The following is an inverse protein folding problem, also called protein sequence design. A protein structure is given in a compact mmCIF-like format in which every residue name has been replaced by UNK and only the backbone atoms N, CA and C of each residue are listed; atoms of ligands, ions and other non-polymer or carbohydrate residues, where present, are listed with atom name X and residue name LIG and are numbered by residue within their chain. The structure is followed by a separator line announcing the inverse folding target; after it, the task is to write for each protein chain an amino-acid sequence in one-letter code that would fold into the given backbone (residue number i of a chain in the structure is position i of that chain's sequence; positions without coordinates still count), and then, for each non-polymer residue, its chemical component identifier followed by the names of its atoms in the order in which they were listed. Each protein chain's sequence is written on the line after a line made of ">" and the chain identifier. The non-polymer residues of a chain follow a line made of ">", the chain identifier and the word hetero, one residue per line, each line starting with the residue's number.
data_IF_046493422179
#
_entry.id   IF_046493422179
#
_cell.length_a   1.000
_cell.length_b   1.000
_cell.length_c   1.000
_cell.angle_alpha   90.00
_cell.angle_beta   90.00
_cell.angle_gamma   90.00
#
_symmetry.space_group_name_H-M   'P 1'
#
loop_
_entity.id
_entity.type
_entity.pdbx_description
1 polymer ?
#
# COMPACT_ATOMS: atom_id res chain seq x y z
N UNK A 1 -48.54 6.62 -9.79
CA UNK A 1 -47.01 6.62 -10.36
C UNK A 1 -46.02 7.82 -9.93
N UNK A 2 -46.02 8.81 -8.78
CA UNK A 2 -45.98 9.39 -8.35
C UNK A 2 -44.63 9.31 -7.35
N UNK A 3 -45.43 8.37 -6.91
CA UNK A 3 -44.55 8.14 -5.31
C UNK A 3 -43.44 6.96 -5.66
N UNK A 4 -43.69 6.47 -6.45
CA UNK A 4 -42.70 5.52 -6.55
C UNK A 4 -40.97 5.40 -6.64
N UNK A 5 -41.01 6.48 -7.46
CA UNK A 5 -39.57 6.68 -7.72
C UNK A 5 -38.72 7.42 -6.38
N UNK A 6 -39.75 8.19 -5.87
CA UNK A 6 -39.49 8.61 -4.23
C UNK A 6 -38.98 7.92 -3.00
N UNK A 7 -39.76 6.41 -3.49
CA UNK A 7 -39.81 5.61 -2.32
C UNK A 7 -38.22 4.63 -2.78
N UNK A 8 -38.06 4.24 -4.03
CA UNK A 8 -37.31 3.76 -4.44
C UNK A 8 -35.60 4.38 -4.38
N UNK A 9 -35.49 5.83 -4.11
CA UNK A 9 -34.55 7.01 -4.08
C UNK A 9 -34.28 6.46 -2.60
N UNK A 10 -35.24 6.76 -1.75
CA UNK A 10 -34.87 6.61 -0.05
C UNK A 10 -34.20 5.03 0.13
N UNK A 11 -35.34 3.49 -0.83
CA UNK A 11 -34.18 2.62 -0.12
C UNK A 11 -32.85 2.97 -0.76
N UNK A 12 -32.30 2.94 -1.92
CA UNK A 12 -31.09 3.25 -2.11
C UNK A 12 -30.44 3.75 -1.35
N UNK A 13 -30.76 5.65 -0.66
CA UNK A 13 -30.19 5.60 -0.08
C UNK A 13 -29.78 5.11 1.82
N UNK A 14 -31.03 4.67 2.36
CA UNK A 14 -31.06 3.58 3.31
C UNK A 14 -30.02 2.48 2.57
N UNK A 15 -29.84 1.69 1.73
CA UNK A 15 -28.79 0.78 1.50
C UNK A 15 -27.43 1.49 1.18
N UNK A 16 -27.06 2.77 0.77
CA UNK A 16 -25.83 3.10 1.08
C UNK A 16 -25.45 3.15 2.08
N UNK A 17 -26.01 3.85 3.41
CA UNK A 17 -25.71 3.95 4.65
C UNK A 17 -25.74 3.06 5.52
N UNK A 18 -26.10 1.85 5.17
CA UNK A 18 -25.69 0.38 6.03
C UNK A 18 -24.31 -0.88 5.35
N UNK A 19 -23.98 -0.03 3.89
CA UNK A 19 -22.60 0.06 3.62
C UNK A 19 -21.87 0.57 4.19
N UNK A 20 -21.98 1.36 5.58
CA UNK A 20 -20.85 1.70 6.25
C UNK A 20 -19.77 0.51 6.83
N UNK A 21 -19.28 0.48 6.09
CA UNK A 21 -17.52 -0.38 6.42
C UNK A 21 -17.42 -0.45 7.87
N UNK A 22 -18.07 -2.28 7.70
CA UNK A 22 -16.80 -2.84 9.07
C UNK A 22 -15.72 -2.64 8.31
N UNK A 23 -14.78 -1.77 9.28
CA UNK A 23 -13.41 -1.79 8.89
C UNK A 23 -12.54 -2.89 9.23
N UNK A 24 -11.61 -3.15 8.01
CA UNK A 24 -11.21 -4.28 8.31
C UNK A 24 -10.78 -4.65 9.42
N UNK A 25 -10.49 -5.86 10.33
CA UNK A 25 -9.55 -6.28 11.35
C UNK A 25 -7.94 -5.70 11.44
N UNK A 26 -7.71 -4.66 12.09
CA UNK A 26 -6.50 -4.30 11.96
C UNK A 26 -5.45 -5.29 11.96
N UNK A 27 -4.52 -5.30 11.17
CA UNK A 27 -3.67 -6.60 10.67
C UNK A 27 -2.77 -6.52 12.59
N UNK A 28 -2.52 -7.62 13.04
CA UNK A 28 -1.46 -7.70 14.07
C UNK A 28 -0.52 -7.27 14.23
N UNK A 29 0.30 -6.65 14.94
CA UNK A 29 1.92 -6.17 14.82
C UNK A 29 2.70 -7.01 14.36
N UNK A 30 3.47 -6.67 13.44
CA UNK A 30 4.70 -8.06 13.10
C UNK A 30 5.68 -8.32 14.20
N UNK A 31 5.35 -9.78 14.49
CA UNK A 31 6.71 -10.24 15.53
C UNK A 31 7.42 -10.77 14.89
N UNK A 32 8.71 -10.39 16.17
CA UNK A 32 10.07 -10.41 15.65
C UNK A 32 10.16 -11.99 15.05
N UNK A 33 10.99 -11.84 14.05
CA UNK A 33 11.53 -13.18 12.90
C UNK A 33 10.52 -12.99 12.18
N UNK A 34 9.53 -12.22 12.03
CA UNK A 34 8.80 -12.80 10.73
C UNK A 34 8.56 -11.61 10.06
N UNK A 35 8.90 -12.58 8.93
CA UNK A 35 8.76 -11.90 7.25
C UNK A 35 8.09 -11.09 6.81
N UNK A 36 8.48 -9.30 6.65
CA UNK A 36 7.30 -8.74 5.94
C UNK A 36 7.33 -8.05 4.51
N UNK A 37 6.63 -8.89 3.97
CA UNK A 37 6.93 -8.31 2.36
C UNK A 37 6.14 -6.38 1.86
N UNK A 38 6.58 -5.96 1.01
CA UNK A 38 5.92 -5.04 0.43
C UNK A 38 5.89 -5.11 -1.02
N UNK A 39 5.42 -4.74 -1.69
CA UNK A 39 5.41 -4.71 -2.63
C UNK A 39 4.30 -3.43 -3.49
N UNK A 40 5.02 -2.11 -4.12
CA UNK A 40 4.73 -1.08 -4.19
C UNK A 40 4.63 -1.28 -5.83
N UNK A 41 3.52 -0.44 -6.52
CA UNK A 41 3.75 0.17 -8.01
C UNK A 41 3.05 1.14 -8.19
N UNK A 42 3.98 2.55 -9.14
CA UNK A 42 3.52 3.49 -9.10
C UNK A 42 3.17 3.12 -10.65
N UNK A 43 2.42 4.20 -11.46
CA UNK A 43 2.69 4.45 -12.64
C UNK A 43 1.67 5.73 -13.52
N UNK A 44 2.06 5.97 -14.21
CA UNK A 44 0.89 7.16 -14.69
C UNK A 44 1.86 7.68 -16.59
N UNK A 45 0.41 8.32 -17.15
CA UNK A 45 0.92 8.44 -18.71
C UNK A 45 -0.63 9.00 -19.49
N UNK A 46 0.06 9.61 -20.75
CA UNK A 46 -0.68 10.39 -21.13
C UNK A 46 -1.23 9.49 -22.33
N UNK A 47 -0.79 8.33 -22.70
CA UNK A 47 -1.14 7.45 -23.72
C UNK A 47 0.31 6.20 -23.98
N UNK A 48 -0.28 5.03 -24.54
CA UNK A 48 0.80 3.72 -25.01
C UNK A 48 2.17 4.29 -25.35
N UNK A 49 2.93 5.27 -25.91
CA UNK A 49 3.60 5.79 -26.31
C UNK A 49 4.28 6.93 -25.03
N UNK A 50 3.69 7.21 -24.56
CA UNK A 50 3.96 8.10 -23.64
C UNK A 50 3.65 7.73 -21.86
N UNK A 51 4.35 7.28 -21.18
CA UNK A 51 4.34 6.50 -19.86
C UNK A 51 4.84 6.37 -19.04
N UNK A 52 4.99 6.61 -17.72
CA UNK A 52 6.23 6.18 -16.99
C UNK A 52 5.33 5.40 -15.48
N UNK A 53 6.36 4.00 -15.36
CA UNK A 53 6.13 3.34 -14.36
C UNK A 53 7.04 2.57 -13.51
N UNK A 54 6.77 2.01 -12.67
CA UNK A 54 7.78 1.43 -11.53
C UNK A 54 6.85 0.32 -10.37
N UNK A 55 7.91 -0.16 -9.93
CA UNK A 55 7.69 -1.01 -8.63
C UNK A 55 8.85 -0.64 -7.73
N UNK A 56 8.57 -0.98 -6.50
CA UNK A 56 9.27 -1.40 -5.45
C UNK A 56 8.73 -2.57 -5.08
N UNK A 57 9.59 -3.30 -4.79
CA UNK A 57 9.72 -4.97 -4.00
C UNK A 57 10.36 -4.65 -2.78
N UNK A 58 9.83 -4.92 -1.27
CA UNK A 58 10.74 -4.90 -0.34
C UNK A 58 10.42 -5.79 0.24
N UNK A 59 11.32 -6.78 1.08
CA UNK A 59 11.77 -7.36 2.42
C UNK A 59 12.11 -7.05 3.50
N UNK A 60 11.51 -7.41 5.20
CA UNK A 60 12.01 -6.95 6.32
C UNK A 60 11.56 -7.92 7.02
N UNK A 61 11.74 -7.61 8.32
CA UNK A 61 11.69 -8.40 9.31
C UNK A 61 11.81 -7.30 10.96
N UNK A 62 11.02 -7.55 11.75
CA UNK A 62 10.93 -7.28 13.20
C UNK A 62 11.95 -8.31 13.92
N UNK A 63 13.39 -7.18 13.99
CA UNK A 63 14.76 -7.89 14.71
C UNK A 63 14.53 -8.08 16.52
N UNK A 64 14.16 -6.89 17.09
CA UNK A 64 13.89 -6.39 18.64
C UNK A 64 12.86 -5.73 18.78
N UNK A 65 11.97 -6.42 19.72
CA UNK A 65 11.09 -5.96 20.48
C UNK A 65 10.92 -5.63 21.83
N UNK A 66 10.58 -4.27 22.32
CA UNK A 66 10.86 -4.18 23.87
C UNK A 66 9.85 -4.95 24.40
N UNK A 67 10.34 -5.94 25.68
CA UNK A 67 9.27 -6.75 26.93
C UNK A 67 7.93 -5.84 26.88
N UNK A 68 7.87 -4.46 27.03
CA UNK A 68 6.86 -3.79 26.67
C UNK A 68 5.91 -3.35 25.89
N UNK A 69 6.70 -3.55 24.96
CA UNK A 69 5.67 -3.39 23.09
C UNK A 69 5.66 -2.08 22.80
N UNK A 70 6.19 -1.38 23.58
CA UNK A 70 6.42 0.07 23.60
C UNK A 70 7.64 0.96 22.23
N UNK A 71 8.71 -0.43 21.87
CA UNK A 71 9.26 0.44 21.15
C UNK A 71 10.04 -0.99 20.70
N UNK A 72 10.20 -0.94 18.72
CA UNK A 72 10.39 -2.39 18.09
C UNK A 72 11.74 -1.78 16.98
N UNK A 73 12.89 -2.63 16.68
CA UNK A 73 13.42 -2.35 15.38
C UNK A 73 13.13 -3.23 14.67
N UNK A 74 12.88 -2.68 13.45
CA UNK A 74 12.62 -3.47 12.04
C UNK A 74 13.89 -3.53 11.04
N UNK A 75 14.18 -4.25 10.48
CA UNK A 75 15.25 -4.12 9.16
C UNK A 75 15.28 -4.62 8.10
N UNK A 76 14.99 -4.46 6.99
CA UNK A 76 14.71 -4.73 5.94
C UNK A 76 15.49 -4.16 4.27
N UNK A 77 15.11 -4.86 3.28
CA UNK A 77 16.18 -4.18 2.09
C UNK A 77 14.72 -4.41 1.12
N UNK A 78 15.23 -3.73 -0.36
CA UNK A 78 14.36 -2.95 -1.09
C UNK A 78 15.13 -3.13 -2.42
N UNK A 79 14.36 -3.63 -3.30
CA UNK A 79 14.38 -3.08 -4.70
C UNK A 79 13.81 -2.42 -5.79
N UNK A 80 13.73 -1.66 -6.15
CA UNK A 80 13.11 -0.66 -7.20
C UNK A 80 13.36 -0.83 -8.86
N UNK A 81 12.81 -0.83 -10.07
CA UNK A 81 12.85 -0.45 -11.06
C UNK A 81 11.80 0.71 -11.61
N UNK A 82 12.38 1.05 -12.57
CA UNK A 82 11.34 2.10 -13.56
C UNK A 82 11.44 1.93 -14.71
N UNK A 83 10.08 2.08 -15.46
CA UNK A 83 10.17 1.76 -16.84
C UNK A 83 9.67 3.14 -17.61
N UNK A 84 10.05 3.69 -18.71
CA UNK A 84 8.83 4.54 -19.02
C UNK A 84 9.26 4.28 -20.63
N UNK A 85 8.10 5.42 -21.51
CA UNK A 85 8.28 5.40 -22.40
C UNK A 85 7.48 6.54 -23.09
N UNK A 86 8.37 7.30 -23.72
CA UNK A 86 8.89 8.56 -24.50
C UNK A 86 8.85 8.68 -26.00
N UNK A 87 8.12 9.20 -26.30
CA UNK A 87 7.58 9.45 -28.18
C UNK A 87 7.64 7.93 -29.21
N UNK A 88 7.68 6.91 -28.15
CA UNK A 88 7.34 5.73 -28.45
C UNK A 88 8.79 4.73 -28.24
N UNK A 89 9.88 6.05 -27.53
CA UNK A 89 10.96 4.86 -27.08
C UNK A 89 11.08 4.54 -25.75
N UNK A 90 11.27 3.24 -25.45
CA UNK A 90 11.22 2.44 -24.16
C UNK A 90 12.56 3.04 -23.51
N UNK A 91 12.44 3.33 -22.29
CA UNK A 91 13.37 3.47 -21.30
C UNK A 91 13.25 2.78 -20.01
N UNK A 92 14.10 2.38 -19.45
CA UNK A 92 14.73 1.63 -18.27
C UNK A 92 15.22 2.03 -16.91
N UNK A 93 15.11 2.12 -15.82
CA UNK A 93 15.66 3.01 -15.44
C UNK A 93 17.08 2.09 -15.01
N UNK A 94 18.07 2.35 -14.46
CA UNK A 94 18.53 1.88 -13.53
C UNK A 94 18.10 1.20 -12.14
N UNK A 95 18.33 -0.03 -11.85
CA UNK A 95 17.43 -0.95 -10.69
C UNK A 95 18.14 0.08 -9.06
N UNK A 96 17.46 0.21 -8.30
CA UNK A 96 17.74 0.96 -7.31
C UNK A 96 17.66 -0.26 -6.36
N UNK A 97 18.51 -0.30 -5.37
CA UNK A 97 18.95 -1.08 -4.01
C UNK A 97 18.68 -0.53 -2.68
N UNK A 98 18.12 -0.85 -1.49
CA UNK A 98 17.51 -0.18 -0.22
C UNK A 98 18.29 -1.03 0.86
N UNK A 99 19.09 -0.73 1.74
CA UNK A 99 18.90 -1.34 2.98
C UNK A 99 18.83 -0.34 3.98
N UNK A 100 18.20 -0.79 4.93
CA UNK A 100 17.56 0.57 6.41
C UNK A 100 16.69 -0.40 7.77
N UNK A 101 17.11 0.26 8.68
CA UNK A 101 16.00 0.31 9.96
C UNK A 101 15.44 0.76 9.98
N UNK A 102 14.61 0.59 10.66
CA UNK A 102 13.12 1.44 11.32
C UNK A 102 12.97 1.18 12.67
N UNK A 103 13.35 2.33 13.35
CA UNK A 103 13.04 2.33 14.82
C UNK A 103 11.82 2.58 15.58
N UNK A 104 10.96 2.07 15.92
CA UNK A 104 9.94 3.28 16.70
C UNK A 104 8.84 3.01 17.85
N UNK A 105 8.99 4.19 18.64
CA UNK A 105 8.98 4.13 19.94
C UNK A 105 7.52 4.65 20.06
N UNK A 106 6.82 4.31 21.47
CA UNK A 106 5.66 5.18 22.03
C UNK A 106 4.50 4.46 21.16
N UNK A 107 4.22 3.00 20.76
CA UNK A 107 2.85 2.51 20.87
C UNK A 107 2.68 2.64 21.61
N UNK A 108 1.50 2.74 22.46
CA UNK A 108 0.63 2.32 23.47
C UNK A 108 -0.83 1.65 22.79
#
# INVERSE_FOLDING_TARGET
>A
MKYLGIVSCLVLCVAVTFVQSADPPKPDPPKVGEPQFSLQGAGGGKDHRNFAAGFNAGVGTRVWESKKGDASLDLGVNYGQGFARQDGRTFKSEPTYGFGGTFRWGRK
#
